data_IF_886170747918
#
_entry.id   IF_886170747918
#
_cell.length_a   1.000
_cell.length_b   1.000
_cell.length_c   1.000
_cell.angle_alpha   90.00
_cell.angle_beta   90.00
_cell.angle_gamma   90.00
#
_symmetry.space_group_name_H-M   'P 1'
#
loop_
_entity.id
_entity.type
_entity.pdbx_description
1 polymer ?
#
# COMPACT_ATOMS: atom_id res chain seq x y z
N UNK A 1 -12.28 4.18 7.53
CA UNK A 1 -11.71 3.49 9.00
C UNK A 1 -11.10 4.98 9.02
N UNK A 2 -10.60 5.21 10.46
CA UNK A 2 -9.87 6.29 11.03
C UNK A 2 -8.14 5.57 10.85
N UNK A 3 -7.31 6.75 10.74
CA UNK A 3 -5.92 6.48 10.47
C UNK A 3 -5.56 5.84 11.53
N UNK A 4 -5.31 6.67 12.61
CA UNK A 4 -5.63 5.99 14.06
C UNK A 4 -5.42 4.51 14.20
N UNK A 5 -6.34 3.82 13.55
CA UNK A 5 -6.54 2.30 13.73
C UNK A 5 -5.68 1.35 12.93
N UNK A 6 -5.25 1.80 11.71
CA UNK A 6 -4.24 1.52 10.62
C UNK A 6 -2.79 1.51 11.38
N UNK A 7 -2.36 3.00 12.58
CA UNK A 7 -1.03 2.92 12.86
C UNK A 7 -1.12 2.64 13.79
N UNK A 8 -0.98 1.06 13.84
CA UNK A 8 -0.62 0.20 14.97
C UNK A 8 0.05 -1.34 15.05
N UNK A 9 0.93 -1.47 15.80
CA UNK A 9 1.60 -2.65 15.66
C UNK A 9 0.80 -3.77 15.26
N UNK A 10 -0.54 -3.96 15.51
CA UNK A 10 -1.41 -5.31 15.61
C UNK A 10 -1.95 -5.26 14.17
N UNK A 11 -1.96 -4.09 13.42
CA UNK A 11 -2.74 -4.22 12.20
C UNK A 11 -1.85 -5.28 11.45
N UNK A 12 -2.49 -5.82 10.20
CA UNK A 12 -2.28 -6.76 9.35
C UNK A 12 -1.16 -6.03 8.12
N UNK A 13 0.10 -6.94 8.36
CA UNK A 13 1.01 -6.41 7.22
C UNK A 13 1.03 -4.94 7.36
N UNK A 14 0.99 -4.31 8.16
CA UNK A 14 1.91 -2.54 8.62
C UNK A 14 3.08 -2.47 8.28
N UNK A 15 4.12 -3.50 8.11
CA UNK A 15 5.27 -2.93 7.33
C UNK A 15 5.53 -2.66 5.56
N UNK A 16 4.05 -2.76 5.08
CA UNK A 16 3.25 -2.78 3.53
C UNK A 16 2.88 -1.25 3.75
N UNK A 17 2.28 -0.27 4.73
CA UNK A 17 1.80 0.32 4.57
C UNK A 17 2.32 1.63 5.34
N UNK A 18 3.28 1.51 6.28
CA UNK A 18 3.87 2.77 7.56
C UNK A 18 4.98 2.11 7.57
N UNK A 19 6.38 3.29 8.02
CA UNK A 19 7.30 3.14 8.56
C UNK A 19 7.49 3.46 9.93
N UNK A 20 8.48 3.60 10.44
CA UNK A 20 8.66 4.10 11.85
C UNK A 20 9.59 5.39 11.43
N UNK A 21 9.12 6.13 12.17
CA UNK A 21 9.98 7.80 12.49
C UNK A 21 10.91 7.25 13.57
N UNK A 22 12.11 7.96 12.93
CA UNK A 22 13.18 8.08 14.26
C UNK A 22 13.52 9.45 14.18
N UNK A 23 12.88 10.25 13.77
CA UNK A 23 13.29 11.63 14.48
C UNK A 23 14.17 11.78 12.70
N UNK A 24 15.37 11.85 12.25
CA UNK A 24 16.31 12.12 11.34
C UNK A 24 15.26 11.14 9.87
N UNK A 25 15.01 9.86 10.17
CA UNK A 25 14.67 9.74 8.72
C UNK A 25 13.98 8.46 9.36
N UNK A 26 12.76 8.04 8.18
CA UNK A 26 12.14 7.18 8.56
C UNK A 26 12.96 5.66 7.67
N UNK A 27 12.34 4.46 8.92
CA UNK A 27 13.43 3.32 8.46
C UNK A 27 12.01 2.31 8.13
N UNK A 28 12.22 1.17 7.55
CA UNK A 28 10.87 -0.16 6.95
C UNK A 28 10.98 -0.15 8.23
N UNK A 29 9.86 -1.21 8.69
CA UNK A 29 9.39 -2.16 9.89
C UNK A 29 9.83 -3.30 9.25
N UNK A 30 10.88 -4.10 9.68
CA UNK A 30 11.24 -5.17 9.36
C UNK A 30 10.55 -6.71 10.53
N UNK A 31 10.10 -6.18 11.83
CA UNK A 31 9.73 -7.38 12.44
C UNK A 31 8.38 -6.43 13.15
N UNK A 32 7.07 -6.72 12.35
CA UNK A 32 6.05 -5.92 12.96
C UNK A 32 5.53 -6.42 13.88
N UNK A 33 5.51 -7.81 14.82
CA UNK A 33 5.46 -8.23 16.00
C UNK A 33 6.21 -7.71 16.87
N UNK A 34 7.23 -6.87 16.64
CA UNK A 34 8.11 -6.42 17.54
C UNK A 34 7.81 -4.65 17.95
N UNK A 35 7.02 -4.39 17.41
CA UNK A 35 6.38 -2.94 17.44
C UNK A 35 6.56 -2.89 18.94
N UNK A 36 6.26 -2.16 19.67
CA UNK A 36 5.77 -1.34 21.03
C UNK A 36 5.11 -0.13 20.56
N UNK A 37 5.71 0.57 20.93
CA UNK A 37 5.28 2.63 20.81
C UNK A 37 5.69 3.18 20.25
N UNK A 38 6.66 2.80 18.94
CA UNK A 38 6.87 3.46 18.19
C UNK A 38 6.28 4.21 17.47
N UNK A 39 7.04 6.04 16.20
CA UNK A 39 6.04 6.39 15.85
C UNK A 39 6.27 5.90 14.43
N UNK A 40 4.46 5.58 14.21
CA UNK A 40 4.47 5.31 12.76
C UNK A 40 3.90 6.41 12.03
N UNK A 41 4.90 6.36 10.73
CA UNK A 41 3.88 7.44 9.62
C UNK A 41 3.74 6.46 8.64
N UNK A 42 2.30 7.15 7.56
CA UNK A 42 1.72 6.42 6.83
C UNK A 42 2.97 6.54 5.15
N UNK A 43 3.43 5.64 4.83
CA UNK A 43 4.20 6.06 3.59
C UNK A 43 4.62 5.08 2.29
N UNK A 44 3.69 4.01 2.33
CA UNK A 44 3.71 3.05 1.50
C UNK A 44 4.55 2.44 0.57
N UNK A 45 6.03 2.95 1.35
CA UNK A 45 7.01 2.37 0.72
C UNK A 45 7.19 1.40 0.25
N UNK A 46 7.12 0.26 1.19
CA UNK A 46 7.33 -1.59 1.05
C UNK A 46 6.30 -2.20 -0.47
N UNK A 47 5.07 -1.03 -0.04
CA UNK A 47 3.77 -1.39 -1.01
C UNK A 47 4.63 -1.80 -2.29
N UNK A 48 5.27 -0.15 -2.36
CA UNK A 48 5.49 0.78 -4.05
C UNK A 48 6.72 -0.07 -4.05
N UNK A 49 7.58 -0.93 -2.91
CA UNK A 49 8.48 -1.70 -3.75
C UNK A 49 8.33 -3.56 -4.21
N UNK A 50 7.33 -3.24 -3.88
CA UNK A 50 6.12 -4.79 -4.55
C UNK A 50 6.36 -4.86 -5.90
N UNK A 51 7.33 -5.72 -6.67
CA UNK A 51 7.45 -5.75 -7.87
C UNK A 51 5.94 -6.00 -8.61
N UNK A 52 5.09 -7.25 -7.89
CA UNK A 52 4.38 -7.76 -8.42
C UNK A 52 2.74 -6.75 -8.47
N UNK A 53 2.50 -5.49 -7.30
CA UNK A 53 2.25 -4.82 -7.02
C UNK A 53 1.76 -3.45 -8.12
N UNK A 54 3.08 -3.25 -8.29
CA UNK A 54 3.48 -1.87 -9.64
C UNK A 54 3.34 -2.40 -10.75
N UNK A 55 3.38 -3.76 -11.08
CA UNK A 55 3.34 -4.60 -11.97
C UNK A 55 2.02 -4.53 -12.88
N UNK A 56 0.96 -4.79 -11.67
CA UNK A 56 -0.18 -5.10 -11.84
C UNK A 56 -0.81 -3.37 -12.46
N UNK A 57 -0.31 -2.79 -10.84
CA UNK A 57 -1.18 -1.19 -10.86
C UNK A 57 -0.98 -0.33 -13.00
N UNK A 58 0.40 -0.56 -13.07
CA UNK A 58 1.15 -0.49 -14.79
C UNK A 58 0.06 -0.84 -15.27
N UNK A 59 0.04 -2.39 -15.38
CA UNK A 59 -0.98 -3.21 -16.45
C UNK A 59 -2.05 -2.65 -16.36
N UNK A 60 -3.13 -1.75 -14.64
CA UNK A 60 -4.48 -1.39 -15.33
C UNK A 60 -4.79 -0.07 -15.84
N UNK A 61 -3.80 0.55 -15.35
CA UNK A 61 -3.21 1.96 -15.80
C UNK A 61 -3.63 2.10 -17.56
N UNK A 62 -2.46 1.28 -18.28
CA UNK A 62 -2.22 1.02 -19.85
C UNK A 62 -3.51 0.37 -20.11
N UNK A 63 -4.13 -0.35 -19.89
CA UNK A 63 -5.51 -1.02 -20.64
C UNK A 63 -6.28 0.11 -20.56
N UNK A 64 -6.50 0.93 -19.18
CA UNK A 64 -7.39 2.01 -19.18
C UNK A 64 -7.14 3.11 -19.97
N UNK A 65 -5.72 3.76 -20.16
CA UNK A 65 -5.18 4.94 -21.08
C UNK A 65 -5.83 4.36 -22.94
N UNK A 66 -5.36 2.87 -22.52
CA UNK A 66 -5.56 2.74 -24.57
C UNK A 66 -7.53 2.45 -24.57
N UNK A 67 -7.92 2.12 -23.24
CA UNK A 67 -9.26 2.62 -24.04
C UNK A 67 -10.16 3.90 -24.11
N UNK A 68 -9.73 5.02 -23.15
CA UNK A 68 -10.26 5.93 -23.00
C UNK A 68 -9.38 7.05 -24.05
N UNK A 69 -8.19 6.64 -24.76
CA UNK A 69 -7.40 7.38 -25.63
C UNK A 69 -7.12 9.14 -24.95
N UNK A 70 -6.58 8.51 -23.20
CA UNK A 70 -5.85 9.56 -22.70
C UNK A 70 -5.64 9.17 -21.40
N UNK A 71 -4.68 9.77 -20.23
CA UNK A 71 -4.76 9.92 -18.99
C UNK A 71 -5.68 9.70 -18.13
N UNK A 72 -5.71 8.57 -17.37
CA UNK A 72 -7.03 8.11 -16.97
C UNK A 72 -6.46 8.03 -15.31
N UNK A 73 -7.65 8.89 -14.28
CA UNK A 73 -7.60 8.39 -12.62
C UNK A 73 -7.94 8.19 -12.08
N UNK A 74 -7.62 7.20 -11.44
CA UNK A 74 -7.97 5.65 -11.27
C UNK A 74 -8.35 6.08 -9.83
N UNK A 75 -9.46 5.83 -8.69
CA UNK A 75 -9.90 5.35 -7.78
C UNK A 75 -9.61 4.00 -7.63
N UNK A 76 -8.99 3.57 -6.21
CA UNK A 76 -9.08 1.86 -6.28
C UNK A 76 -8.81 1.31 -4.83
N UNK A 77 -9.10 0.33 -4.56
CA UNK A 77 -8.86 -0.16 -3.47
C UNK A 77 -7.89 -1.10 -3.37
N UNK A 78 -7.17 -1.61 -2.33
CA UNK A 78 -5.69 -2.70 -1.99
C UNK A 78 -6.48 -3.79 -1.13
N UNK A 79 -7.25 -5.08 -1.35
CA UNK A 79 -6.57 -5.95 -0.21
C UNK A 79 -5.87 -6.54 -0.01
N UNK A 80 -5.20 -7.11 1.11
CA UNK A 80 -4.23 -7.91 1.55
C UNK A 80 -4.49 -8.72 2.27
N UNK A 81 -4.18 -10.22 1.82
CA UNK A 81 -4.72 -11.44 2.40
C UNK A 81 -3.82 -11.55 3.76
N UNK A 82 -3.96 -12.32 4.59
CA UNK A 82 -3.27 -12.84 5.78
C UNK A 82 -2.60 -14.05 5.45
N UNK A 83 -2.48 -14.45 4.33
CA UNK A 83 -1.77 -15.59 3.98
C UNK A 83 -0.08 -14.80 3.75
N UNK A 84 0.73 -16.09 4.13
CA UNK A 84 2.44 -16.11 3.80
C UNK A 84 2.73 -17.16 2.71
N UNK A 85 2.99 -15.94 1.39
CA UNK A 85 3.46 -14.65 1.63
C UNK A 85 2.10 -13.90 1.09
N UNK A 86 1.93 -12.33 0.94
CA UNK A 86 0.86 -11.49 1.48
C UNK A 86 0.57 -11.52 -0.13
N UNK A 87 -1.38 -11.82 -0.23
CA UNK A 87 -1.49 -11.69 -1.81
C UNK A 87 -2.07 -10.15 -1.96
N UNK A 88 -2.04 -9.49 -2.57
CA UNK A 88 -2.60 -8.09 -3.19
C UNK A 88 -3.84 -8.18 -4.38
N UNK A 89 -4.97 -8.31 -3.51
CA UNK A 89 -6.41 -7.93 -5.14
C UNK A 89 -6.27 -6.07 -4.93
N UNK A 90 -6.35 -5.54 -6.21
CA UNK A 90 -7.13 -4.56 -6.68
C UNK A 90 -8.21 -4.11 -6.83
N UNK A 91 -8.85 -3.52 -6.64
CA UNK A 91 -10.47 -3.23 -7.08
C UNK A 91 -10.39 -2.00 -7.78
N UNK A 92 -10.66 -1.67 -9.29
CA UNK A 92 -11.36 -0.33 -9.39
C UNK A 92 -12.33 0.09 -8.91
N UNK A 93 -12.56 1.29 -8.19
CA UNK A 93 -14.17 1.64 -8.27
C UNK A 93 -14.50 2.90 -8.75
N UNK A 94 -13.52 3.61 -9.21
CA UNK A 94 -13.80 4.64 -10.54
C UNK A 94 -12.75 5.14 -11.01
N UNK A 95 -12.99 4.99 -12.60
CA UNK A 95 -11.92 5.53 -13.95
C UNK A 95 -12.39 6.43 -14.08
N UNK A 96 -12.02 7.65 -14.13
CA UNK A 96 -12.19 9.51 -14.26
C UNK A 96 -11.12 9.56 -15.90
N UNK A 97 -11.66 9.94 -17.36
CA UNK A 97 -10.63 10.40 -18.24
C UNK A 97 -11.03 11.30 -18.10
#
# INVERSE_FOLDING_TARGET
MPVADVLQPGYPSIQLLASVDKGDYLQAIYAPGALGQERLVLTFDELLKNQRFVTLMRTVLQKLERHYDRPVDVEFTVEITKSAPPTLFCTCFNAAP
#
